data_IF_141850593427
#
_entry.id   IF_141850593427
#
_cell.length_a   1.000
_cell.length_b   1.000
_cell.length_c   1.000
_cell.angle_alpha   90.00
_cell.angle_beta   90.00
_cell.angle_gamma   90.00
#
_symmetry.space_group_name_H-M   'P 1'
#
loop_
_entity.id
_entity.type
_entity.pdbx_description
1 polymer ?
#
# COMPACT_ATOMS: atom_id res chain seq x y z
N UNK A 1 -27.21 -1.53 6.24
CA UNK A 1 -26.45 -0.24 6.96
C UNK A 1 -27.60 0.59 7.97
N UNK A 2 -28.76 0.65 7.55
CA UNK A 2 -30.27 2.13 8.04
C UNK A 2 -31.20 0.96 8.37
N UNK A 3 -31.07 -0.41 8.65
CA UNK A 3 -32.10 -0.90 9.31
C UNK A 3 -31.22 -2.21 10.76
N UNK A 4 -32.36 -2.14 11.75
CA UNK A 4 -31.62 -2.99 12.80
C UNK A 4 -32.71 -4.82 12.16
N UNK A 5 -31.85 -5.60 12.59
CA UNK A 5 -32.20 -6.99 13.04
C UNK A 5 -32.77 -7.62 13.58
N UNK A 6 -34.03 -7.71 14.06
CA UNK A 6 -34.22 -8.20 15.18
C UNK A 6 -34.68 -10.19 14.57
N UNK A 7 -34.18 -10.86 16.16
CA UNK A 7 -33.96 -12.43 15.66
C UNK A 7 -34.56 -12.87 16.73
N UNK A 8 -34.97 -13.46 16.97
CA UNK A 8 -35.36 -14.74 18.44
C UNK A 8 -34.30 -15.47 18.83
N UNK A 9 -33.63 -15.43 20.04
CA UNK A 9 -32.63 -16.38 20.47
C UNK A 9 -32.73 -16.66 22.06
N UNK A 10 -33.17 -18.17 21.80
CA UNK A 10 -33.52 -18.47 23.16
C UNK A 10 -34.71 -18.14 23.99
N UNK A 11 -35.47 -18.12 23.35
CA UNK A 11 -36.96 -17.34 23.37
C UNK A 11 -37.46 -15.98 23.59
N UNK A 12 -36.17 -15.22 23.33
CA UNK A 12 -36.32 -13.88 23.92
C UNK A 12 -35.62 -12.92 22.04
N UNK A 13 -36.52 -12.02 21.64
CA UNK A 13 -36.49 -11.27 20.72
C UNK A 13 -35.25 -10.34 21.08
N UNK A 14 -34.34 -10.15 20.24
CA UNK A 14 -32.92 -9.31 20.44
C UNK A 14 -33.14 -8.55 19.12
N UNK A 15 -32.61 -7.32 18.84
CA UNK A 15 -32.19 -6.22 18.26
C UNK A 15 -30.84 -6.38 17.72
N UNK A 16 -30.60 -6.21 16.67
CA UNK A 16 -29.14 -6.35 16.17
C UNK A 16 -28.32 -4.82 15.41
N UNK A 17 -27.46 -4.58 15.55
CA UNK A 17 -27.13 -3.29 14.01
C UNK A 17 -25.60 -4.26 13.55
N UNK A 18 -25.43 -3.50 12.48
CA UNK A 18 -24.57 -4.31 12.17
C UNK A 18 -23.72 -3.07 11.48
N UNK A 19 -22.17 -3.24 11.45
CA UNK A 19 -21.02 -2.21 11.40
C UNK A 19 -20.20 -2.87 10.52
N UNK A 20 -19.77 -2.92 9.19
CA UNK A 20 -18.92 -3.49 8.50
C UNK A 20 -17.74 -2.47 8.19
N UNK A 21 -16.58 -3.35 8.26
CA UNK A 21 -15.64 -2.61 8.36
C UNK A 21 -14.71 -3.94 7.40
N UNK A 22 -14.06 -2.67 5.60
CA UNK A 22 -13.67 -3.44 4.89
C UNK A 22 -12.17 -3.46 4.69
N UNK A 23 -11.68 -3.89 5.80
CA UNK A 23 -10.23 -3.83 6.04
C UNK A 23 -9.17 -5.11 5.76
N UNK A 24 -9.94 -6.20 4.84
CA UNK A 24 -9.18 -7.22 4.89
C UNK A 24 -8.51 -7.31 3.15
N UNK A 25 -7.99 -6.12 2.90
CA UNK A 25 -8.10 -6.03 1.29
C UNK A 25 -6.31 -5.65 1.16
N UNK A 26 -5.54 -5.74 -0.06
CA UNK A 26 -4.23 -5.66 0.15
C UNK A 26 -4.10 -4.29 -0.79
N UNK A 27 -2.95 -3.69 -0.86
CA UNK A 27 -3.25 -1.87 -1.30
C UNK A 27 -3.46 -2.36 -2.73
N UNK A 28 -3.19 -2.97 -3.56
CA UNK A 28 -3.38 -3.07 -4.91
C UNK A 28 -5.15 -2.70 -5.36
N UNK A 29 -5.78 -3.50 -4.42
CA UNK A 29 -6.71 -3.95 -4.57
C UNK A 29 -8.02 -3.11 -3.76
N UNK A 30 -7.13 -2.24 -3.14
CA UNK A 30 -7.80 -0.77 -2.14
C UNK A 30 -7.80 0.35 -3.16
N UNK A 31 -6.99 0.14 -4.08
CA UNK A 31 -6.53 1.17 -5.13
C UNK A 31 -7.54 0.86 -6.22
N UNK A 32 -7.35 -0.21 -6.41
CA UNK A 32 -8.43 -0.88 -7.65
C UNK A 32 -10.00 -0.12 -7.21
N UNK A 33 -10.36 -0.82 -6.39
CA UNK A 33 -11.99 -0.31 -5.84
C UNK A 33 -12.30 0.96 -5.53
N UNK A 34 -11.36 2.34 -5.14
CA UNK A 34 -11.55 3.18 -3.89
C UNK A 34 -11.24 4.20 -5.52
N UNK A 35 -10.78 3.55 -6.72
CA UNK A 35 -10.56 4.85 -7.98
C UNK A 35 -8.85 5.36 -7.91
N UNK A 36 -8.38 4.60 -7.30
CA UNK A 36 -6.49 5.44 -6.92
C UNK A 36 -5.85 4.95 -7.98
N UNK A 37 -4.94 5.56 -8.67
CA UNK A 37 -3.80 5.09 -9.36
C UNK A 37 -3.15 3.80 -8.83
N UNK A 38 -3.04 2.98 -9.83
CA UNK A 38 -2.39 1.76 -9.45
C UNK A 38 -0.77 2.31 -8.47
N UNK A 39 -0.07 1.24 -7.63
CA UNK A 39 1.16 1.36 -6.56
C UNK A 39 2.69 1.85 -7.36
N UNK A 40 2.75 1.89 -8.62
CA UNK A 40 3.56 2.56 -9.22
C UNK A 40 3.46 4.12 -9.11
N UNK A 41 2.18 4.98 -9.04
CA UNK A 41 2.04 6.28 -9.10
C UNK A 41 2.80 7.34 -7.84
N UNK A 42 3.02 8.61 -7.96
CA UNK A 42 3.53 9.46 -7.48
C UNK A 42 2.25 9.34 -6.23
N UNK A 43 1.26 9.34 -5.87
CA UNK A 43 0.93 9.32 -5.20
C UNK A 43 0.77 7.94 -4.38
N UNK A 44 1.53 8.14 -3.08
CA UNK A 44 1.97 6.57 -3.12
C UNK A 44 1.31 6.14 -1.75
N UNK A 45 0.14 6.71 -1.19
CA UNK A 45 -0.69 6.71 -0.17
C UNK A 45 -2.06 6.38 -0.53
N UNK A 46 -2.74 5.44 0.43
CA UNK A 46 -4.40 5.31 0.08
C UNK A 46 -5.11 5.79 1.18
N UNK A 47 -4.17 6.35 2.11
CA UNK A 47 -4.45 7.26 3.21
C UNK A 47 -4.85 9.11 3.39
N UNK A 48 -3.60 9.33 2.81
CA UNK A 48 -3.18 10.69 2.56
C UNK A 48 -2.57 10.82 0.88
N UNK A 49 -2.45 12.75 0.68
CA UNK A 49 -2.28 12.71 -0.75
C UNK A 49 -0.84 13.27 -0.66
N UNK A 50 0.20 12.93 0.33
CA UNK A 50 1.53 12.92 -0.04
C UNK A 50 2.06 12.28 -1.11
N UNK A 51 2.95 13.28 -1.79
CA UNK A 51 3.50 12.28 -3.44
C UNK A 51 4.56 11.43 -2.71
N UNK A 52 5.32 10.98 -3.77
CA UNK A 52 6.44 10.28 -3.51
C UNK A 52 8.28 11.07 -2.87
N UNK A 53 7.95 12.12 -3.40
CA UNK A 53 9.01 13.28 -3.26
C UNK A 53 8.86 13.90 -1.61
N UNK A 54 7.43 14.01 -1.29
CA UNK A 54 7.30 15.04 -0.10
C UNK A 54 7.02 14.14 1.10
N UNK A 55 6.78 12.47 0.84
CA UNK A 55 7.21 11.33 1.64
C UNK A 55 8.23 11.08 2.00
N UNK A 56 9.64 11.07 1.45
CA UNK A 56 10.69 11.26 1.16
C UNK A 56 11.67 12.30 2.24
N UNK A 57 11.35 13.37 1.71
CA UNK A 57 11.30 15.31 2.89
C UNK A 57 10.82 14.37 4.21
N UNK A 58 9.14 14.30 4.44
CA UNK A 58 8.43 14.63 5.39
C UNK A 58 8.36 12.84 6.01
N UNK A 59 8.98 12.10 6.71
CA UNK A 59 8.64 10.51 7.33
C UNK A 59 7.94 10.35 7.89
N UNK A 60 7.14 11.29 8.71
CA UNK A 60 6.06 10.94 9.51
C UNK A 60 5.23 11.92 10.07
N UNK A 61 5.23 13.10 9.42
CA UNK A 61 4.18 13.88 9.84
C UNK A 61 3.07 14.00 9.03
N UNK A 62 2.36 13.16 8.97
CA UNK A 62 0.88 13.04 7.87
C UNK A 62 0.06 12.82 8.75
N UNK A 63 -1.39 13.18 8.20
CA UNK A 63 -2.57 12.84 8.78
C UNK A 63 -3.48 11.95 7.91
N UNK A 64 -4.22 11.08 8.14
CA UNK A 64 -5.35 10.36 7.25
C UNK A 64 -6.17 11.49 6.66
N UNK A 65 -6.32 11.73 5.69
CA UNK A 65 -7.30 12.47 4.85
C UNK A 65 -8.13 11.92 4.28
N UNK A 66 -8.10 10.74 3.07
CA UNK A 66 -9.14 10.12 2.20
C UNK A 66 -9.69 9.67 3.08
N UNK A 67 -10.80 9.67 2.38
CA UNK A 67 -12.33 8.64 2.47
C UNK A 67 -13.16 8.18 1.42
N UNK A 68 -14.20 7.09 1.87
CA UNK A 68 -14.71 6.92 0.13
C UNK A 68 -15.32 8.16 -0.18
N UNK A 69 -16.62 8.88 0.49
CA UNK A 69 -17.07 10.34 0.25
C UNK A 69 -16.14 11.07 -0.54
N UNK A 70 -15.07 11.32 -0.05
CA UNK A 70 -14.21 12.25 -0.67
C UNK A 70 -13.45 12.04 -2.29
N UNK A 71 -13.04 10.38 -2.23
CA UNK A 71 -12.70 10.12 -3.15
C UNK A 71 -14.14 9.89 -4.20
N UNK A 72 -15.34 10.04 -4.19
CA UNK A 72 -16.16 9.90 -4.86
C UNK A 72 -16.43 11.60 -5.78
N UNK A 73 -16.31 12.25 -4.62
CA UNK A 73 -16.48 14.26 -4.77
C UNK A 73 -14.95 14.27 -5.85
N UNK A 74 -14.24 13.86 -5.72
CA UNK A 74 -12.87 14.27 -6.58
C UNK A 74 -13.18 12.85 -8.05
N UNK A 75 -13.66 11.87 -7.73
CA UNK A 75 -14.24 11.79 -9.32
C UNK A 75 -14.82 12.53 -10.20
N UNK A 76 -16.12 12.97 -9.56
CA UNK A 76 -17.24 13.53 -10.16
C UNK A 76 -16.11 14.89 -10.75
N UNK A 77 -15.43 15.64 -9.85
CA UNK A 77 -14.23 16.89 -10.59
C UNK A 77 -13.24 16.45 -11.65
N UNK A 78 -12.86 15.16 -11.67
CA UNK A 78 -11.91 14.22 -12.61
C UNK A 78 -12.84 14.29 -13.84
N UNK A 79 -14.07 14.09 -13.60
CA UNK A 79 -15.22 13.78 -15.09
C UNK A 79 -15.36 14.99 -15.49
N UNK A 80 -15.65 15.97 -14.83
CA UNK A 80 -16.59 16.95 -14.93
C UNK A 80 -15.35 18.03 -15.55
N UNK A 81 -14.62 18.39 -14.81
CA UNK A 81 -13.04 19.47 -15.22
C UNK A 81 -14.05 20.81 -15.36
N UNK A 82 -14.10 21.14 -14.09
CA UNK A 82 -15.42 22.61 -13.87
C UNK A 82 -13.93 22.93 -14.18
N UNK A 83 -12.85 23.21 -14.11
CA UNK A 83 -12.17 24.72 -13.95
C UNK A 83 -11.06 24.81 -15.29
N UNK A 84 -11.56 23.86 -16.49
CA UNK A 84 -10.95 23.33 -17.51
C UNK A 84 -9.10 23.38 -17.77
N UNK A 85 -8.75 22.37 -16.31
CA UNK A 85 -7.92 22.17 -16.01
C UNK A 85 -7.22 21.13 -17.08
N UNK A 86 -5.68 21.48 -17.60
CA UNK A 86 -5.32 20.20 -18.25
C UNK A 86 -5.08 19.20 -17.72
N UNK A 87 -4.60 18.14 -17.89
CA UNK A 87 -4.62 16.60 -17.82
C UNK A 87 -3.84 16.65 -16.46
N UNK A 88 -2.34 17.23 -16.36
CA UNK A 88 -1.80 17.11 -15.04
C UNK A 88 -1.70 17.83 -14.28
N UNK A 89 -2.95 18.82 -14.29
CA UNK A 89 -2.96 19.80 -13.47
C UNK A 89 -4.15 19.64 -12.42
N UNK A 90 -5.09 18.78 -13.32
CA UNK A 90 -6.62 18.16 -12.99
C UNK A 90 -6.15 16.68 -12.21
N UNK A 91 -5.01 16.06 -12.49
CA UNK A 91 -4.65 15.16 -11.82
C UNK A 91 -4.17 15.14 -10.03
N UNK A 92 -3.78 16.46 -10.37
CA UNK A 92 -3.10 16.98 -9.03
C UNK A 92 -4.34 17.85 -8.31
N UNK A 93 -5.15 18.04 -9.02
CA UNK A 93 -6.43 18.60 -7.69
C UNK A 93 -6.71 17.24 -7.34
N UNK A 94 -7.24 16.30 -8.33
CA UNK A 94 -8.14 15.08 -8.05
C UNK A 94 -6.79 14.41 -6.95
N UNK A 95 -5.64 14.44 -6.53
CA UNK A 95 -4.54 13.62 -6.24
C UNK A 95 -4.44 12.11 -6.74
N UNK A 96 -4.86 12.17 -8.14
CA UNK A 96 -4.53 10.53 -8.80
C UNK A 96 -6.11 9.94 -8.75
N UNK A 97 -7.11 10.74 -8.46
CA UNK A 97 -8.44 9.87 -8.31
C UNK A 97 -8.94 10.00 -9.59
N UNK A 98 -8.91 9.43 -10.42
CA UNK A 98 -9.10 9.06 -12.01
C UNK A 98 -10.75 7.74 -12.45
N UNK A 99 -10.62 7.29 -11.45
CA UNK A 99 -11.63 5.77 -11.56
C UNK A 99 -12.84 6.36 -10.46
N UNK A 100 -13.73 5.82 -10.84
CA UNK A 100 -15.21 5.84 -9.81
C UNK A 100 -15.32 4.51 -8.51
N UNK A 101 -14.80 5.50 -7.25
CA UNK A 101 -15.01 4.72 -6.48
C UNK A 101 -16.42 3.45 -6.66
N UNK A 102 -15.74 2.30 -6.01
CA UNK A 102 -17.37 1.55 -6.53
C UNK A 102 -17.73 0.42 -4.64
N UNK A 103 -16.45 0.28 -4.08
CA UNK A 103 -16.44 -0.51 -2.79
C UNK A 103 -15.89 0.69 -1.71
N UNK A 104 -17.07 1.05 -0.43
CA UNK A 104 -16.40 1.31 0.57
C UNK A 104 -15.69 0.70 1.33
N UNK A 105 -13.88 1.07 1.25
CA UNK A 105 -12.88 0.25 1.93
C UNK A 105 -12.31 1.32 3.41
N UNK A 106 -12.07 0.84 4.79
CA UNK A 106 -11.86 1.89 5.99
C UNK A 106 -10.19 2.02 5.73
N UNK A 107 -9.96 3.11 5.75
CA UNK A 107 -8.55 3.30 5.66
C UNK A 107 -7.76 3.01 6.95
N UNK A 108 -6.83 1.80 6.39
CA UNK A 108 -6.14 0.90 7.20
C UNK A 108 -4.85 0.74 6.28
N UNK A 109 -4.23 -0.40 7.18
CA UNK A 109 -2.77 -0.74 6.57
C UNK A 109 -3.15 -1.96 6.43
N UNK A 110 -3.00 -3.13 5.62
CA UNK A 110 -2.92 -4.41 5.74
C UNK A 110 -1.15 -5.07 6.36
N UNK A 111 -1.80 -5.71 7.48
CA UNK A 111 -0.10 -5.99 8.27
C UNK A 111 0.04 -7.02 7.34
N UNK A 112 -0.31 -8.30 6.88
CA UNK A 112 1.10 -8.96 6.06
C UNK A 112 1.69 -8.90 4.98
N UNK A 113 0.80 -7.66 3.77
CA UNK A 113 1.36 -7.48 2.87
C UNK A 113 2.30 -6.21 3.46
N UNK A 114 2.23 -5.61 4.32
CA UNK A 114 3.22 -4.37 5.03
C UNK A 114 4.54 -5.51 5.75
N UNK A 115 4.34 -6.47 6.33
CA UNK A 115 5.77 -7.41 6.71
C UNK A 115 6.67 -7.89 5.73
N UNK A 116 5.98 -8.23 4.93
CA UNK A 116 6.38 -8.84 3.20
C UNK A 116 7.52 -7.47 2.56
N UNK A 117 6.29 -6.29 2.46
CA UNK A 117 7.21 -5.33 1.50
C UNK A 117 8.12 -4.97 2.26
N UNK A 118 7.96 -4.78 3.82
CA UNK A 118 9.41 -4.27 4.47
C UNK A 118 10.58 -4.97 4.57
N UNK A 119 10.05 -6.63 4.65
CA UNK A 119 11.19 -7.19 4.81
C UNK A 119 11.96 -7.41 3.28
N UNK A 120 11.13 -7.58 2.17
CA UNK A 120 11.83 -7.24 1.03
C UNK A 120 12.73 -6.13 0.72
N UNK A 121 12.20 -5.21 1.31
CA UNK A 121 12.77 -3.80 1.23
C UNK A 121 14.54 -3.81 2.46
N UNK A 122 14.46 -4.54 3.25
CA UNK A 122 15.03 -4.84 4.37
C UNK A 122 16.56 -5.86 3.76
N UNK A 123 15.79 -6.64 3.16
CA UNK A 123 16.66 -8.11 2.44
C UNK A 123 17.29 -6.92 1.40
N UNK A 124 16.83 -6.47 1.14
CA UNK A 124 17.54 -4.96 -0.19
C UNK A 124 18.34 -4.42 0.30
N UNK A 125 18.37 -3.81 1.28
CA UNK A 125 19.39 -3.39 1.69
C UNK A 125 20.65 -4.17 2.03
N UNK A 126 20.06 -4.92 2.72
CA UNK A 126 21.35 -6.09 3.18
C UNK A 126 22.15 -6.25 2.04
N UNK A 127 21.74 -6.45 0.68
CA UNK A 127 22.43 -6.75 -0.88
C UNK A 127 23.22 -5.99 -1.10
N UNK A 128 22.34 -4.34 -1.47
CA UNK A 128 23.52 -3.37 -1.54
C UNK A 128 24.81 -3.08 -0.37
N UNK A 129 24.49 -3.36 1.01
CA UNK A 129 25.80 -3.23 2.30
C UNK A 129 26.37 -3.78 1.64
N UNK A 130 26.26 -5.16 1.64
CA UNK A 130 27.58 -6.17 1.11
C UNK A 130 28.27 -5.82 -0.14
N UNK A 131 28.09 -4.94 -1.12
CA UNK A 131 28.06 -4.34 -2.41
C UNK A 131 28.91 -3.10 -2.29
N UNK A 132 28.86 -2.41 -0.81
CA UNK A 132 28.79 -1.22 -0.42
C UNK A 132 28.79 0.01 -1.80
N UNK A 133 27.88 -0.41 -2.30
CA UNK A 133 26.57 0.89 -3.36
C UNK A 133 27.06 1.85 -2.79
N UNK A 134 27.04 3.07 -1.59
CA UNK A 134 27.62 3.85 -1.14
C UNK A 134 28.78 4.69 -1.92
N UNK A 135 29.66 3.43 -2.09
CA UNK A 135 31.24 3.91 -2.81
C UNK A 135 31.37 3.54 -4.19
N UNK A 136 30.36 2.84 -4.32
CA UNK A 136 30.26 2.27 -5.47
C UNK A 136 28.60 2.10 -6.73
N UNK A 137 28.86 3.64 -7.02
CA UNK A 137 27.45 3.54 -7.41
C UNK A 137 27.15 3.08 -8.78
N UNK A 138 27.89 2.42 -9.66
CA UNK A 138 27.72 2.56 -10.47
C UNK A 138 28.03 0.68 -11.00
N UNK A 139 27.22 0.05 -9.84
CA UNK A 139 27.53 -1.53 -9.93
C UNK A 139 26.89 -1.84 -10.98
N UNK A 140 27.58 -3.13 -11.91
CA UNK A 140 26.79 -4.02 -13.31
C UNK A 140 25.59 -5.05 -12.69
N UNK A 141 25.21 -5.52 -13.08
CA UNK A 141 24.06 -6.56 -13.16
C UNK A 141 24.63 -7.88 -12.55
N UNK A 142 25.64 -8.26 -12.88
CA UNK A 142 26.42 -8.98 -12.32
C UNK A 142 27.14 -9.26 -11.02
N UNK A 143 27.91 -8.36 -10.47
CA UNK A 143 28.24 -7.55 -9.37
C UNK A 143 26.69 -7.93 -8.36
N UNK A 144 25.91 -6.74 -9.05
CA UNK A 144 24.86 -6.85 -7.86
C UNK A 144 23.93 -9.14 -7.79
N UNK A 145 24.23 -9.38 -8.49
CA UNK A 145 23.70 -11.15 -8.69
C UNK A 145 24.62 -11.84 -7.73
N UNK A 146 25.85 -11.64 -7.74
CA UNK A 146 26.88 -11.64 -6.67
C UNK A 146 26.45 -11.88 -5.19
N UNK A 147 26.60 -10.59 -5.10
CA UNK A 147 25.99 -9.96 -3.86
C UNK A 147 24.40 -10.76 -3.17
N UNK A 148 23.78 -10.61 -4.12
CA UNK A 148 22.39 -11.72 -3.62
C UNK A 148 22.86 -13.08 -3.14
N UNK A 149 23.73 -13.63 -3.92
CA UNK A 149 24.58 -14.86 -3.86
C UNK A 149 24.92 -15.13 -2.79
N UNK A 150 25.94 -14.02 -2.24
CA UNK A 150 26.58 -13.76 -0.80
C UNK A 150 25.70 -14.13 0.60
N UNK A 151 24.89 -12.90 0.12
CA UNK A 151 23.96 -13.33 1.17
C UNK A 151 22.94 -14.79 1.53
N UNK A 152 22.54 -15.15 0.32
CA UNK A 152 21.10 -16.16 0.14
C UNK A 152 22.60 -17.25 0.39
N UNK A 153 24.00 -17.67 0.75
CA UNK A 153 24.65 -18.40 1.23
C UNK A 153 24.99 -17.99 3.00
N UNK A 154 24.93 -16.76 3.28
CA UNK A 154 25.46 -16.59 4.46
C UNK A 154 23.73 -16.89 5.60
N UNK A 155 22.15 -16.53 4.66
CA UNK A 155 21.24 -16.93 5.91
C UNK A 155 21.24 -18.35 5.77
N UNK A 156 21.52 -18.94 4.71
CA UNK A 156 21.74 -20.01 4.71
C UNK A 156 22.38 -20.73 5.67
N UNK A 157 23.52 -20.81 6.18
CA UNK A 157 24.53 -20.93 7.07
C UNK A 157 24.12 -20.84 8.81
N UNK A 158 23.82 -19.38 8.54
CA UNK A 158 23.71 -18.89 9.93
C UNK A 158 21.93 -18.79 10.55
N UNK A 159 21.32 -18.76 9.54
CA UNK A 159 19.64 -18.97 9.86
C UNK A 159 19.19 -20.00 9.14
N UNK A 160 19.64 -20.98 8.62
CA UNK A 160 18.80 -21.77 8.37
C UNK A 160 17.78 -21.13 7.24
N UNK A 161 17.78 -20.54 6.80
CA UNK A 161 17.21 -20.01 5.69
C UNK A 161 17.25 -20.52 4.55
N UNK A 162 16.30 -20.88 3.93
CA UNK A 162 16.47 -21.29 2.31
C UNK A 162 15.79 -20.22 1.52
N UNK A 163 16.83 -20.18 0.06
CA UNK A 163 16.55 -18.87 -1.16
C UNK A 163 15.22 -18.96 -1.63
N UNK A 164 14.83 -17.96 -1.56
CA UNK A 164 13.42 -17.73 -2.18
C UNK A 164 13.11 -16.55 -3.09
N UNK A 165 12.28 -17.24 -4.66
CA UNK A 165 12.14 -16.32 -5.33
C UNK A 165 11.42 -15.13 -4.96
N UNK A 166 10.34 -15.19 -4.52
CA UNK A 166 9.43 -14.64 -3.80
C UNK A 166 9.86 -13.87 -2.56
N UNK A 167 9.55 -13.03 -1.63
CA UNK A 167 8.92 -12.79 -0.19
C UNK A 167 7.80 -13.34 0.27
N UNK A 168 7.73 -13.72 1.42
CA UNK A 168 6.43 -14.18 1.48
C UNK A 168 6.58 -14.35 3.79
N UNK A 169 5.87 -14.02 4.02
CA UNK A 169 5.49 -13.76 5.52
C UNK A 169 6.06 -14.93 6.58
N UNK A 170 6.40 -16.09 5.52
CA UNK A 170 7.44 -17.23 6.55
C UNK A 170 8.62 -16.41 6.84
N UNK A 171 8.95 -16.18 5.83
CA UNK A 171 10.17 -15.54 5.39
C UNK A 171 10.52 -13.87 6.37
N UNK A 172 9.89 -13.58 5.75
CA UNK A 172 9.72 -11.78 6.56
C UNK A 172 9.61 -12.00 7.81
N UNK A 173 9.28 -12.61 8.52
CA UNK A 173 8.88 -13.12 10.13
C UNK A 173 10.12 -13.79 10.92
N UNK A 174 11.46 -14.44 9.93
CA UNK A 174 12.48 -14.94 10.19
C UNK A 174 13.66 -13.95 10.06
#
# INVERSE_FOLDING_TARGET
KSSELMLEIGGILRNFKFIFRGTGYDEKLVREVEGLEASGSIFICTLCDATRLEASQNLVFHSITRSHSENLQRYETWRANPYHESADELRDRVKGVSAKPFIETLPSIDALHCDIGNAAEFYKIFQLEIGEVYKNPNATKEERKKWSTILDKHLRKKMNLKPIMRMNGNFARK
#
